data_IF_477702542928
#
_entry.id   IF_477702542928
#
_cell.length_a   1.000
_cell.length_b   1.000
_cell.length_c   1.000
_cell.angle_alpha   90.00
_cell.angle_beta   90.00
_cell.angle_gamma   90.00
#
_symmetry.space_group_name_H-M   'P 1'
#
loop_
_entity.id
_entity.type
_entity.pdbx_description
1 polymer ?
#
# COMPACT_ATOMS: atom_id res chain seq x y z
N UNK A 1 -4.79 2.58 -17.56
CA UNK A 1 -6.15 2.31 -17.37
C UNK A 1 -7.06 3.38 -16.81
N UNK A 2 -7.89 3.55 -17.07
CA UNK A 2 -8.48 5.31 -16.08
C UNK A 2 -9.73 4.01 -15.87
N UNK A 3 -9.62 4.68 -14.70
CA UNK A 3 -11.12 3.96 -13.70
C UNK A 3 -12.67 4.84 -14.70
N UNK A 4 -13.61 4.33 -14.95
CA UNK A 4 -14.56 4.94 -15.76
C UNK A 4 -15.57 5.05 -14.16
N UNK A 5 -15.69 6.18 -13.92
CA UNK A 5 -16.78 5.86 -12.24
C UNK A 5 -18.48 5.83 -12.67
N UNK A 6 -18.80 4.81 -12.31
CA UNK A 6 -20.21 4.38 -11.91
C UNK A 6 -19.95 3.11 -13.07
N UNK A 7 -19.25 2.66 -13.17
CA UNK A 7 -19.02 0.79 -13.84
C UNK A 7 -17.99 -0.15 -13.09
N UNK A 8 -18.95 -0.92 -12.63
CA UNK A 8 -19.08 -2.47 -11.39
C UNK A 8 -18.15 -3.22 -12.01
N UNK A 9 -17.13 -3.06 -13.11
CA UNK A 9 -16.44 -4.47 -13.18
C UNK A 9 -15.44 -4.74 -12.67
N UNK A 10 -14.77 -6.08 -13.04
CA UNK A 10 -13.76 -6.60 -12.43
C UNK A 10 -12.72 -5.94 -12.07
N UNK A 11 -12.12 -5.65 -13.10
CA UNK A 11 -10.93 -4.42 -13.49
C UNK A 11 -11.26 -3.32 -12.86
N UNK A 12 -11.98 -2.59 -12.43
CA UNK A 12 -11.97 -1.31 -11.68
C UNK A 12 -12.34 -1.88 -10.24
N UNK A 13 -13.12 -2.69 -9.62
CA UNK A 13 -13.11 -2.84 -8.40
C UNK A 13 -11.52 -3.57 -7.97
N UNK A 14 -10.77 -4.38 -8.89
CA UNK A 14 -9.23 -4.64 -8.34
C UNK A 14 -8.40 -3.23 -8.63
N UNK A 15 -8.44 -2.52 -9.11
CA UNK A 15 -7.79 -1.24 -9.53
C UNK A 15 -8.43 -0.51 -8.39
N UNK A 16 -9.72 0.11 -7.88
CA UNK A 16 -10.11 0.42 -6.61
C UNK A 16 -9.50 0.28 -5.39
N UNK A 17 -9.28 -1.47 -5.16
CA UNK A 17 -8.62 -1.79 -3.94
C UNK A 17 -6.92 -1.90 -4.09
N UNK A 18 -6.18 -1.37 -5.31
CA UNK A 18 -4.80 -1.33 -5.52
C UNK A 18 -4.52 0.28 -5.51
N UNK A 19 -5.40 1.19 -5.82
CA UNK A 19 -5.13 2.62 -5.14
C UNK A 19 -5.33 2.79 -3.81
N UNK A 20 -6.35 2.24 -3.56
CA UNK A 20 -6.73 2.08 -1.53
C UNK A 20 -4.95 1.90 -0.96
N UNK A 21 -4.91 0.46 -1.16
CA UNK A 21 -3.50 0.00 -0.27
C UNK A 21 -2.44 0.85 -0.97
N UNK A 22 -2.28 1.40 -2.26
CA UNK A 22 -1.28 2.39 -2.04
C UNK A 22 -1.01 3.32 -1.63
N UNK A 23 -2.33 4.02 -1.39
CA UNK A 23 -2.59 5.32 -0.81
C UNK A 23 -2.24 5.13 0.51
N UNK A 24 -2.40 4.01 1.59
CA UNK A 24 -2.67 3.02 2.49
C UNK A 24 -0.90 3.11 3.06
N UNK A 25 -0.24 2.47 1.79
CA UNK A 25 1.08 2.35 1.87
C UNK A 25 1.69 3.87 1.76
N UNK A 26 1.42 4.68 0.56
CA UNK A 26 2.10 6.26 0.59
C UNK A 26 2.02 7.09 2.56
N UNK A 27 1.02 6.91 2.94
CA UNK A 27 0.44 7.52 3.44
C UNK A 27 1.27 7.18 4.92
N UNK A 28 1.34 5.83 4.92
CA UNK A 28 2.59 4.70 6.14
C UNK A 28 3.89 5.45 6.27
N UNK A 29 4.20 5.33 5.24
CA UNK A 29 5.42 5.54 4.70
C UNK A 29 5.67 6.94 5.33
N UNK A 30 5.08 7.54 4.99
CA UNK A 30 5.03 9.48 5.48
C UNK A 30 5.31 9.92 6.73
N UNK A 31 4.62 8.97 7.13
CA UNK A 31 4.20 8.80 8.58
C UNK A 31 5.85 8.20 9.60
N UNK A 32 6.62 7.20 9.13
CA UNK A 32 7.76 6.65 9.22
C UNK A 32 8.69 7.70 9.19
N UNK A 33 8.68 8.57 7.75
CA UNK A 33 9.51 9.69 7.84
C UNK A 33 9.51 10.61 8.62
N UNK A 34 8.52 11.33 9.10
CA UNK A 34 8.37 12.22 9.88
C UNK A 34 8.37 11.85 11.20
N UNK A 35 8.50 10.33 11.51
CA UNK A 35 8.94 9.84 12.95
C UNK A 35 10.66 10.00 13.07
N UNK A 36 11.36 9.64 11.78
CA UNK A 36 12.41 9.76 11.30
C UNK A 36 13.02 10.94 11.78
N UNK A 37 12.49 11.96 11.03
CA UNK A 37 12.78 13.24 11.09
C UNK A 37 12.69 14.08 12.24
N UNK A 38 11.80 13.88 13.51
CA UNK A 38 11.55 14.20 14.86
C UNK A 38 12.45 13.68 15.60
N UNK A 39 12.74 12.54 15.25
CA UNK A 39 13.66 11.75 16.54
C UNK A 39 15.49 12.39 16.80
N UNK A 40 15.28 12.93 15.48
CA UNK A 40 16.90 13.68 15.24
C UNK A 40 16.83 14.87 16.68
N UNK A 41 15.92 15.37 16.94
CA UNK A 41 15.60 16.96 17.55
C UNK A 41 16.07 16.74 19.17
N UNK A 42 15.30 15.51 19.78
CA UNK A 42 15.23 15.45 21.43
C UNK A 42 14.97 13.64 21.86
N UNK A 43 16.30 13.88 22.40
CA UNK A 43 17.17 12.62 22.62
C UNK A 43 16.01 11.43 23.33
N UNK A 44 15.32 11.21 23.57
CA UNK A 44 14.03 10.66 24.41
C UNK A 44 12.86 10.13 23.81
N UNK A 45 13.17 8.78 23.65
CA UNK A 45 11.46 8.21 23.67
C UNK A 45 11.46 6.98 22.88
N UNK A 46 11.66 5.19 23.76
CA UNK A 46 11.37 3.83 22.91
C UNK A 46 10.16 4.52 21.82
N UNK A 47 9.31 5.25 22.20
CA UNK A 47 7.58 4.53 21.54
C UNK A 47 8.01 5.27 20.00
N UNK A 48 8.86 5.85 19.77
CA UNK A 48 9.16 6.47 18.66
C UNK A 48 9.52 5.32 17.56
N UNK A 49 10.44 4.47 18.08
CA UNK A 49 10.99 3.33 17.29
C UNK A 49 9.93 2.16 17.44
N UNK A 50 8.84 2.01 18.62
CA UNK A 50 7.70 1.31 18.44
C UNK A 50 6.30 1.85 17.57
N UNK A 51 6.42 2.92 17.44
CA UNK A 51 5.81 3.35 16.21
C UNK A 51 5.75 3.36 14.87
N UNK A 52 7.38 3.23 14.53
CA UNK A 52 7.62 3.16 13.31
C UNK A 52 7.35 1.74 13.00
N UNK A 53 7.76 0.65 13.82
CA UNK A 53 7.47 -0.78 13.57
C UNK A 53 5.95 -0.89 12.92
N UNK A 54 4.91 -0.52 14.37
CA UNK A 54 3.26 -0.46 13.66
C UNK A 54 3.22 -0.13 12.40
N UNK A 55 3.72 1.00 12.17
CA UNK A 55 3.70 2.17 10.55
C UNK A 55 4.13 0.95 9.20
N UNK A 56 5.47 0.02 9.78
CA UNK A 56 5.97 -0.41 8.71
C UNK A 56 4.90 -2.02 8.31
N UNK A 57 4.72 -2.79 9.95
CA UNK A 57 3.91 -3.77 9.73
C UNK A 57 2.59 -3.16 9.28
N UNK A 58 1.84 -2.11 9.07
CA UNK A 58 0.66 -1.64 8.48
C UNK A 58 0.97 -1.48 6.82
N UNK A 59 2.26 -1.16 6.07
CA UNK A 59 3.36 -1.02 4.88
C UNK A 59 2.92 -2.08 4.75
N UNK A 60 3.66 -3.48 5.35
CA UNK A 60 3.77 -4.77 4.65
C UNK A 60 2.05 -5.38 4.16
N UNK A 61 1.21 -5.65 5.69
CA UNK A 61 0.30 -6.03 5.33
C UNK A 61 0.04 -5.27 4.15
N UNK A 62 -0.27 -4.02 3.49
CA UNK A 62 -0.70 -3.69 1.73
C UNK A 62 0.14 -3.67 0.87
N UNK A 63 1.48 -4.19 1.21
CA UNK A 63 2.14 -4.53 0.43
C UNK A 63 1.84 -6.07 -0.47
N UNK A 64 1.55 -7.08 0.60
CA UNK A 64 1.67 -8.53 0.51
C UNK A 64 0.10 -8.42 -0.16
N UNK A 65 -1.18 -7.92 -0.24
CA UNK A 65 -2.17 -7.54 -0.67
C UNK A 65 -1.99 -6.98 -2.08
N UNK A 66 -0.91 -6.37 -2.10
CA UNK A 66 -0.80 -6.01 -4.03
C UNK A 66 -0.50 -6.96 -4.60
N UNK A 67 0.69 -7.89 -3.49
CA UNK A 67 1.48 -8.72 -4.37
C UNK A 67 0.42 -10.22 -4.92
N UNK A 68 -0.20 -10.20 -3.99
CA UNK A 68 -1.48 -11.20 -4.05
C UNK A 68 -2.65 -11.06 -5.24
N UNK A 69 -2.82 -9.75 -5.26
CA UNK A 69 -3.95 -9.15 -6.38
C UNK A 69 -2.94 -9.27 -7.62
N UNK A 70 -1.52 -9.06 -8.15
CA UNK A 70 -0.96 -8.80 -8.95
C UNK A 70 -0.74 -10.48 -9.58
N UNK A 71 -0.82 -11.81 -8.39
CA UNK A 71 -0.16 -12.64 -8.79
C UNK A 71 -1.53 -13.45 -9.29
N UNK A 72 -2.91 -13.43 -8.70
CA UNK A 72 -3.79 -14.25 -8.96
C UNK A 72 -4.66 -13.60 -9.87
N UNK A 73 -4.92 -12.29 -9.51
CA UNK A 73 -5.61 -11.58 -10.38
C UNK A 73 -5.28 -10.68 -11.15
N UNK A 74 -4.04 -10.61 -11.51
CA UNK A 74 -3.31 -9.26 -12.84
C UNK A 74 -2.49 -10.69 -14.06
N UNK A 75 -2.25 -12.18 -13.30
CA UNK A 75 -1.41 -12.94 -13.91
C UNK A 75 -2.51 -13.00 -15.45
N UNK A 76 -2.47 -12.34 -16.53
CA UNK A 76 -2.96 -12.45 -17.90
C UNK A 76 -2.87 -14.12 -18.28
N UNK A 77 -4.25 -14.63 -18.57
CA UNK A 77 -4.01 -15.83 -19.64
C UNK A 77 -3.21 -16.06 -20.47
N UNK A 78 -1.98 -16.66 -20.38
CA UNK A 78 -0.87 -16.94 -21.22
C UNK A 78 -1.67 -17.44 -22.68
N UNK A 79 -3.14 -18.04 -22.86
CA UNK A 79 -3.21 -18.09 -23.86
C UNK A 79 -4.66 -16.74 -24.28
N UNK A 80 -4.76 -15.85 -23.80
CA UNK A 80 -5.38 -14.90 -24.39
C UNK A 80 -4.51 -13.84 -25.57
N UNK A 81 -4.49 -14.52 -26.73
CA UNK A 81 -4.04 -13.87 -27.69
C UNK A 81 -4.79 -12.84 -28.14
N UNK A 82 -4.02 -11.35 -28.29
CA UNK A 82 -4.50 -10.22 -29.40
C UNK A 82 -5.40 -10.81 -30.44
#
# INVERSE_FOLDING_TARGET
>A
MSISPGEYNRENAIQAIKDHAVGHIKKHCMNVEIYLKNAAGVGEHPDILDAIEKELAVIAQYHDQLEVIKAYFEKKDPFKSE
#
